data_IF_029570879017
#
_entry.id   IF_029570879017
#
_cell.length_a   1.000
_cell.length_b   1.000
_cell.length_c   1.000
_cell.angle_alpha   90.00
_cell.angle_beta   90.00
_cell.angle_gamma   90.00
#
_symmetry.space_group_name_H-M   'P 1'
#
loop_
_entity.id
_entity.type
_entity.pdbx_description
1 polymer ?
#
# COMPACT_ATOMS: atom_id res chain seq x y z
N UNK A 1 14.05 13.11 -24.87
CA UNK A 1 12.76 12.19 -24.57
C UNK A 1 12.86 12.04 -23.37
N UNK A 2 11.65 12.47 -22.61
CA UNK A 2 11.67 12.23 -21.13
C UNK A 2 10.77 10.79 -21.36
N UNK A 3 11.67 9.78 -20.64
CA UNK A 3 11.04 8.26 -20.77
C UNK A 3 9.85 8.37 -19.72
N UNK A 4 8.50 8.24 -20.00
CA UNK A 4 7.19 8.42 -19.53
C UNK A 4 8.12 8.03 -17.85
N UNK A 5 7.35 9.17 -17.12
CA UNK A 5 7.80 8.81 -15.29
C UNK A 5 6.99 7.73 -14.97
N UNK A 6 7.64 6.64 -14.94
CA UNK A 6 6.73 5.50 -13.99
C UNK A 6 6.38 6.12 -12.89
N UNK A 7 5.33 5.57 -12.66
CA UNK A 7 4.20 6.21 -11.93
C UNK A 7 5.06 5.77 -9.97
N UNK A 8 4.97 7.05 -9.25
CA UNK A 8 6.22 6.33 -8.29
C UNK A 8 5.06 5.59 -6.87
N UNK A 9 5.16 4.44 -7.32
CA UNK A 9 4.78 3.73 -6.37
C UNK A 9 5.49 3.01 -5.07
N UNK A 10 4.98 3.50 -3.99
CA UNK A 10 6.17 2.74 -2.61
C UNK A 10 5.04 1.75 -2.15
N UNK A 11 5.15 0.39 -1.26
CA UNK A 11 4.02 0.34 -0.40
C UNK A 11 5.13 -0.98 0.90
N UNK A 12 4.12 -1.53 1.22
CA UNK A 12 4.65 -2.72 1.89
C UNK A 12 3.84 -4.01 0.86
N UNK A 13 4.79 -5.06 1.44
CA UNK A 13 3.79 -6.35 0.62
C UNK A 13 4.72 -7.77 1.66
N UNK A 14 2.97 -8.15 2.64
CA UNK A 14 3.06 -9.43 3.26
C UNK A 14 2.89 -10.47 2.74
N UNK A 15 2.55 -11.76 3.47
CA UNK A 15 2.22 -12.64 2.48
C UNK A 15 0.44 -12.87 2.79
N UNK A 16 0.20 -12.08 3.89
CA UNK A 16 -1.38 -12.09 4.52
C UNK A 16 -1.66 -10.70 3.43
N UNK A 17 -0.96 -9.73 3.54
CA UNK A 17 -1.67 -8.36 3.24
C UNK A 17 -0.66 -7.62 2.33
N UNK A 18 -1.59 -6.63 1.35
CA UNK A 18 -0.71 -5.93 0.25
C UNK A 18 -0.89 -4.85 0.76
N UNK A 19 0.00 -3.24 0.72
CA UNK A 19 0.21 -2.55 0.91
C UNK A 19 0.64 -1.68 -0.23
N UNK A 20 -0.06 -0.71 -1.03
CA UNK A 20 0.47 0.23 -1.77
C UNK A 20 0.03 1.74 -1.41
N UNK A 21 1.12 2.56 -2.34
CA UNK A 21 0.82 4.11 -2.08
C UNK A 21 1.41 4.70 -3.13
N UNK A 22 0.29 5.16 -3.59
CA UNK A 22 0.61 6.31 -5.14
C UNK A 22 1.10 7.37 -4.62
N UNK A 23 2.21 7.80 -4.88
CA UNK A 23 3.02 9.27 -4.44
C UNK A 23 2.64 10.57 -4.89
N UNK A 24 2.12 9.93 -6.73
CA UNK A 24 2.30 11.39 -7.51
C UNK A 24 0.41 11.35 -7.49
N UNK A 25 -0.35 10.61 -7.04
CA UNK A 25 -2.19 10.81 -6.76
C UNK A 25 -2.43 10.96 -5.46
N UNK A 26 -1.85 10.68 -4.43
CA UNK A 26 -2.13 10.69 -3.28
C UNK A 26 -3.30 9.10 -2.86
N UNK A 27 -3.37 8.14 -3.82
CA UNK A 27 -3.79 7.56 -3.68
C UNK A 27 -3.17 5.92 -2.83
N UNK A 28 -4.16 5.21 -2.01
CA UNK A 28 -3.97 3.87 -1.50
C UNK A 28 -4.31 3.11 -1.55
N UNK A 29 -3.91 1.73 -1.18
CA UNK A 29 -4.46 0.17 -1.78
C UNK A 29 -4.58 -0.24 -0.68
N UNK A 30 -4.96 -1.36 0.07
CA UNK A 30 -5.23 -1.84 1.08
C UNK A 30 -5.54 -3.28 0.43
N UNK A 31 -4.87 -4.64 0.26
CA UNK A 31 -5.77 -5.99 -0.12
C UNK A 31 -5.29 -6.74 0.95
N UNK A 32 -6.53 -7.42 1.74
CA UNK A 32 -5.91 -8.79 2.44
C UNK A 32 -5.90 -9.51 1.72
N UNK A 33 -4.52 -10.24 1.62
CA UNK A 33 -4.64 -11.68 0.97
C UNK A 33 -5.17 -12.92 1.10
N UNK A 34 -4.96 -12.51 2.81
CA UNK A 34 -5.54 -14.05 3.30
C UNK A 34 -7.12 -13.97 3.27
N UNK A 35 -7.81 -13.33 3.01
CA UNK A 35 -9.36 -13.20 3.11
C UNK A 35 -9.60 -12.96 1.62
N UNK A 36 -8.87 -11.95 0.57
CA UNK A 36 -8.88 -11.63 -0.90
C UNK A 36 -8.08 -12.34 -1.36
N UNK A 37 -7.37 -13.53 -1.92
CA UNK A 37 -5.88 -13.84 -2.50
C UNK A 37 -5.75 -13.22 -3.99
N UNK A 38 -6.94 -12.96 -4.52
CA UNK A 38 -7.57 -12.36 -5.70
C UNK A 38 -7.35 -10.66 -5.63
N UNK A 39 -7.17 -10.01 -4.76
CA UNK A 39 -6.77 -8.54 -4.51
C UNK A 39 -8.38 -7.79 -5.35
N UNK A 40 -9.46 -8.11 -5.35
CA UNK A 40 -11.30 -7.97 -6.38
C UNK A 40 -11.11 -6.76 -5.04
N UNK A 41 -10.88 -6.68 -3.80
CA UNK A 41 -11.65 -5.06 -3.34
C UNK A 41 -10.50 -4.38 -2.85
N UNK A 42 -10.33 -3.00 -2.88
CA UNK A 42 -9.54 -2.19 -2.37
C UNK A 42 -10.07 -2.03 -1.11
N UNK A 43 -9.71 -2.47 0.02
CA UNK A 43 -9.77 -2.20 1.26
C UNK A 43 -9.50 -1.03 1.89
N UNK A 44 -8.63 0.25 1.26
CA UNK A 44 -7.59 1.20 2.14
C UNK A 44 -9.38 2.46 2.24
N UNK A 45 -10.17 1.81 1.69
CA UNK A 45 -11.22 3.11 1.54
C UNK A 45 -12.63 2.26 2.71
N UNK A 46 -12.29 1.37 3.01
CA UNK A 46 -13.06 0.63 4.51
C UNK A 46 -12.37 1.22 5.39
N UNK A 47 -13.87 1.25 6.16
CA UNK A 47 -13.81 1.69 7.94
C UNK A 47 -13.29 0.55 8.37
N UNK A 48 -13.73 -0.49 8.20
CA UNK A 48 -13.55 -2.11 9.05
C UNK A 48 -11.59 -2.39 9.32
N UNK A 49 -11.29 -1.20 7.65
CA UNK A 49 -9.72 -1.95 7.48
C UNK A 49 -8.92 -0.58 7.88
N UNK A 50 -9.73 0.28 8.31
CA UNK A 50 -8.83 1.77 8.40
C UNK A 50 -7.33 1.64 9.50
N UNK A 51 -8.07 0.94 10.21
CA UNK A 51 -6.64 0.08 11.73
C UNK A 51 -5.44 -0.67 11.25
N UNK A 52 -5.92 -1.72 10.28
CA UNK A 52 -5.10 -2.03 9.41
C UNK A 52 -4.29 -1.15 8.47
N UNK A 53 -4.90 -0.35 7.70
CA UNK A 53 -4.24 0.95 6.68
C UNK A 53 -3.19 1.57 7.76
N UNK A 54 -3.54 1.75 8.82
CA UNK A 54 -2.67 2.68 9.66
C UNK A 54 -1.41 1.86 10.08
N UNK A 55 -1.61 0.71 10.24
CA UNK A 55 -0.63 -0.55 10.72
C UNK A 55 0.22 -0.54 9.70
N UNK A 56 -0.25 -0.76 8.42
CA UNK A 56 0.58 -1.18 7.19
C UNK A 56 1.42 0.57 6.86
N UNK A 57 1.01 1.73 7.03
CA UNK A 57 1.50 3.08 6.84
C UNK A 57 2.82 3.08 8.12
N UNK A 58 2.40 2.94 9.53
CA UNK A 58 3.40 2.95 10.40
C UNK A 58 5.03 1.94 9.96
N UNK A 59 4.23 0.61 9.33
CA UNK A 59 5.77 -0.16 8.76
C UNK A 59 6.23 0.82 7.82
N UNK A 60 5.30 0.98 6.63
CA UNK A 60 6.12 1.56 5.79
C UNK A 60 7.07 2.64 5.74
N UNK A 61 6.41 3.91 7.06
CA UNK A 61 7.80 4.71 7.49
C UNK A 61 8.93 4.39 8.70
N UNK A 62 8.76 2.97 8.94
CA UNK A 62 9.78 2.01 9.39
C UNK A 62 10.42 1.75 8.28
N UNK A 63 10.10 0.71 7.47
CA UNK A 63 10.66 0.23 6.11
C UNK A 63 11.87 1.76 5.34
N UNK A 64 10.62 2.84 5.25
CA UNK A 64 11.56 4.18 4.77
C UNK A 64 12.90 4.37 5.14
N UNK A 65 12.30 4.66 6.75
CA UNK A 65 14.01 4.82 7.16
C UNK A 65 14.77 4.32 7.43
N UNK A 66 14.69 2.79 7.13
CA UNK A 66 15.80 1.66 7.11
C UNK A 66 16.50 1.56 5.10
N UNK A 67 16.26 2.01 4.85
CA UNK A 67 16.42 2.27 3.33
C UNK A 67 17.42 3.95 3.40
N UNK A 68 17.96 3.70 4.57
CA UNK A 68 18.98 5.18 4.52
C UNK A 68 19.89 5.11 4.26
#
# INVERSE_FOLDING_TARGET
>A
MGSPRLPKVEGVVRVDSKYMQYIEHGYEELYDLKADPHEKQNLASSAAYQAKLEAMRKRYAVLKKQVK
#
